data_IF_518066415892
#
_entry.id   IF_518066415892
#
_cell.length_a   1.000
_cell.length_b   1.000
_cell.length_c   1.000
_cell.angle_alpha   90.00
_cell.angle_beta   90.00
_cell.angle_gamma   90.00
#
_symmetry.space_group_name_H-M   'P 1'
#
loop_
_entity.id
_entity.type
_entity.pdbx_description
1 polymer ?
#
# COMPACT_ATOMS: atom_id res chain seq x y z
N UNK A 1 -2.51 25.79 30.49
CA UNK A 1 -1.58 24.90 30.11
C UNK A 1 -2.46 23.96 29.75
N UNK A 2 -3.17 23.34 30.17
CA UNK A 2 -4.31 22.21 29.12
C UNK A 2 -4.82 22.68 28.35
N UNK A 3 -5.18 23.81 28.56
CA UNK A 3 -6.35 24.11 27.52
C UNK A 3 -5.49 24.59 25.61
N UNK A 4 -4.37 25.05 26.38
CA UNK A 4 -3.53 25.44 25.10
C UNK A 4 -3.29 23.72 24.56
N UNK A 5 -2.86 22.79 24.90
CA UNK A 5 -2.22 21.61 24.92
C UNK A 5 -3.89 20.58 23.97
N UNK A 6 -5.32 21.05 24.01
CA UNK A 6 -6.18 20.83 23.87
C UNK A 6 -6.93 21.18 22.32
N UNK A 7 -6.53 22.63 22.36
CA UNK A 7 -6.20 23.16 20.75
C UNK A 7 -5.58 22.84 20.37
N UNK A 8 -4.91 22.32 20.22
CA UNK A 8 -3.70 21.86 19.30
C UNK A 8 -4.12 20.20 18.92
N UNK A 9 -4.95 19.35 19.62
CA UNK A 9 -6.09 18.33 19.08
C UNK A 9 -6.93 18.75 18.26
N UNK A 10 -7.20 19.56 17.90
CA UNK A 10 -8.52 19.89 17.52
C UNK A 10 -8.60 20.40 15.97
N UNK A 11 -7.21 20.68 15.63
CA UNK A 11 -7.10 20.66 14.32
C UNK A 11 -6.11 19.73 13.30
N UNK A 12 -6.08 18.50 13.43
CA UNK A 12 -6.30 17.46 12.80
C UNK A 12 -7.26 16.99 11.87
N UNK A 13 -7.62 17.66 11.02
CA UNK A 13 -8.06 17.00 9.71
C UNK A 13 -7.61 15.69 8.90
N UNK A 14 -7.64 15.01 8.77
CA UNK A 14 -6.78 13.53 7.71
C UNK A 14 -5.71 13.52 7.14
N UNK A 15 -5.22 14.83 7.34
CA UNK A 15 -3.88 14.86 6.20
C UNK A 15 -2.85 14.91 7.22
N UNK A 16 -1.69 14.58 6.43
CA UNK A 16 -0.17 14.45 6.82
C UNK A 16 0.47 15.87 7.54
N UNK A 17 0.42 15.64 8.95
CA UNK A 17 0.72 16.48 9.90
C UNK A 17 2.08 16.61 9.55
N UNK A 18 2.54 18.00 9.21
CA UNK A 18 3.62 19.01 9.03
C UNK A 18 4.19 19.43 10.63
N UNK A 19 4.90 18.89 10.99
CA UNK A 19 5.38 19.53 12.70
C UNK A 19 6.15 20.71 12.25
N UNK A 20 5.41 21.86 13.45
CA UNK A 20 5.89 23.10 13.74
C UNK A 20 7.19 23.11 14.27
N UNK A 21 7.90 22.97 13.59
CA UNK A 21 9.53 22.78 13.86
C UNK A 21 9.69 24.17 14.96
N UNK A 22 9.03 25.27 14.75
CA UNK A 22 9.11 26.27 16.15
C UNK A 22 8.68 26.11 18.03
N UNK A 23 8.26 25.01 18.09
CA UNK A 23 7.34 23.95 18.94
C UNK A 23 8.46 23.40 20.01
N UNK A 24 9.98 24.07 20.52
CA UNK A 24 10.79 23.72 21.40
C UNK A 24 9.93 23.54 22.74
N UNK A 25 9.68 22.01 23.16
CA UNK A 25 9.26 21.91 24.56
C UNK A 25 10.90 22.01 25.68
N UNK A 26 10.82 22.46 26.99
CA UNK A 26 12.21 22.40 27.85
C UNK A 26 12.05 20.56 28.31
N UNK A 27 12.92 20.54 28.83
CA UNK A 27 12.69 19.79 29.87
C UNK A 27 12.01 18.95 30.52
N UNK A 28 11.80 20.20 31.54
CA UNK A 28 10.92 20.18 32.67
C UNK A 28 9.73 20.11 31.75
N UNK A 29 9.37 20.76 30.86
CA UNK A 29 7.59 20.60 30.51
C UNK A 29 7.07 19.35 30.08
N UNK A 30 8.63 18.80 29.74
CA UNK A 30 8.43 17.26 28.78
C UNK A 30 8.17 16.24 30.03
N UNK A 31 9.35 16.45 30.91
CA UNK A 31 8.90 15.57 31.94
C UNK A 31 7.60 15.84 32.73
N UNK A 32 6.99 16.64 33.03
CA UNK A 32 5.66 16.89 33.60
C UNK A 32 4.41 16.53 32.58
N UNK A 33 4.74 16.59 31.02
CA UNK A 33 3.36 16.00 30.21
C UNK A 33 3.90 14.81 30.41
N UNK A 34 4.97 13.91 30.44
CA UNK A 34 5.64 12.49 30.63
C UNK A 34 4.81 11.91 31.84
N UNK A 35 4.46 12.42 32.71
CA UNK A 35 4.08 12.20 34.19
C UNK A 35 2.55 11.86 34.07
N UNK A 36 1.95 12.76 33.38
CA UNK A 36 0.37 12.95 32.71
C UNK A 36 0.13 11.87 32.42
N UNK A 37 0.53 11.37 31.23
CA UNK A 37 0.82 10.51 29.96
C UNK A 37 1.05 9.05 30.99
N UNK A 38 2.17 8.92 31.42
CA UNK A 38 2.45 8.04 32.24
C UNK A 38 1.17 7.26 33.36
N UNK A 39 0.37 8.16 33.27
CA UNK A 39 -0.83 7.82 34.40
C UNK A 39 -2.25 7.22 33.40
N UNK A 40 -2.46 7.76 32.21
CA UNK A 40 -3.36 7.26 31.31
C UNK A 40 -2.74 5.81 30.40
N UNK A 41 -1.72 5.50 30.81
CA UNK A 41 -0.75 3.93 30.04
C UNK A 41 -1.83 2.90 30.31
N UNK A 42 -1.99 2.53 31.50
CA UNK A 42 -3.26 1.58 32.27
C UNK A 42 -4.85 2.53 32.35
N UNK A 43 -5.11 3.30 32.21
CA UNK A 43 -6.33 3.82 32.32
C UNK A 43 -7.22 2.37 31.96
N UNK A 44 -8.67 2.48 32.58
CA UNK A 44 -9.99 1.59 31.82
C UNK A 44 -10.06 2.02 30.74
N UNK A 45 -10.50 0.69 30.50
CA UNK A 45 -10.78 0.98 28.20
C UNK A 45 -11.46 2.06 27.97
N UNK A 46 -12.60 2.34 29.03
CA UNK A 46 -13.71 3.07 28.42
C UNK A 46 -12.94 4.75 28.34
N UNK A 47 -11.70 4.97 29.34
CA UNK A 47 -10.95 6.07 29.18
C UNK A 47 -10.67 5.84 28.00
N UNK A 48 -9.41 4.84 27.61
CA UNK A 48 -8.63 4.64 26.48
C UNK A 48 -9.29 4.79 25.13
N UNK A 49 -10.99 4.01 24.95
CA UNK A 49 -11.72 4.14 23.84
C UNK A 49 -12.00 5.71 23.77
N UNK A 50 -12.21 7.00 24.51
CA UNK A 50 -12.22 8.54 24.48
C UNK A 50 -10.93 8.70 23.92
N UNK A 51 -10.02 8.53 24.72
CA UNK A 51 -8.51 9.18 23.92
C UNK A 51 -8.53 9.05 22.15
N UNK A 52 -9.07 7.16 21.76
CA UNK A 52 -8.60 6.87 20.82
C UNK A 52 -10.16 7.91 19.98
N UNK A 53 -11.03 8.30 19.76
CA UNK A 53 -12.47 8.88 19.94
C UNK A 53 -11.74 10.28 19.47
N UNK A 54 -10.94 10.67 20.39
CA UNK A 54 -10.48 12.05 20.09
C UNK A 54 -8.63 11.72 19.29
N UNK A 55 -8.86 11.08 18.87
CA UNK A 55 -7.34 10.39 17.82
C UNK A 55 -6.13 10.37 18.60
N UNK A 56 -5.92 10.29 19.81
CA UNK A 56 -5.03 9.98 20.69
C UNK A 56 -4.64 8.31 21.12
N UNK A 57 -3.64 7.65 20.74
CA UNK A 57 -3.26 6.06 21.64
C UNK A 57 -1.96 6.61 22.36
N UNK A 58 -2.52 6.10 23.71
CA UNK A 58 -1.16 5.98 24.39
C UNK A 58 -0.67 4.92 25.04
N UNK A 59 0.60 4.47 24.36
CA UNK A 59 1.71 3.11 24.38
C UNK A 59 2.68 2.91 25.31
N UNK A 60 2.67 1.84 25.82
CA UNK A 60 4.11 1.61 26.89
C UNK A 60 5.67 1.95 25.73
N UNK A 61 6.25 2.68 25.86
CA UNK A 61 7.98 2.40 25.53
C UNK A 61 9.07 1.50 26.12
N UNK A 62 8.77 0.48 25.43
CA UNK A 62 9.32 -0.66 25.80
C UNK A 62 9.44 -2.06 25.11
N UNK A 63 10.36 -2.85 24.93
CA UNK A 63 11.12 -3.46 23.84
C UNK A 63 9.82 -4.75 23.82
N UNK A 64 8.79 -4.77 24.18
CA UNK A 64 7.13 -4.90 23.69
C UNK A 64 6.62 -4.12 22.89
N UNK A 65 6.48 -3.09 22.84
CA UNK A 65 5.90 -2.02 21.41
C UNK A 65 6.14 -2.21 20.51
N UNK A 66 5.04 -2.23 19.80
CA UNK A 66 4.79 -2.60 18.46
C UNK A 66 5.51 -1.34 17.91
N UNK A 67 5.54 -0.03 18.27
CA UNK A 67 5.81 1.33 17.12
C UNK A 67 6.99 0.87 17.80
N UNK A 68 8.62 1.16 17.17
CA UNK A 68 9.90 0.97 17.26
C UNK A 68 10.27 2.50 17.77
N UNK A 69 11.78 2.34 19.16
CA UNK A 69 11.36 3.76 19.49
C UNK A 69 12.84 4.15 18.11
N UNK A 70 12.70 5.89 18.42
CA UNK A 70 13.80 6.03 17.37
C UNK A 70 14.89 5.61 17.18
N UNK A 71 15.73 5.12 18.79
CA UNK A 71 16.87 4.26 18.57
C UNK A 71 17.04 2.95 17.78
N UNK A 72 15.80 2.28 17.90
CA UNK A 72 15.96 1.23 17.33
C UNK A 72 15.73 1.60 15.60
N UNK A 73 15.16 2.59 15.21
CA UNK A 73 15.01 3.06 13.89
C UNK A 73 16.29 3.26 13.78
N UNK A 74 16.91 3.89 13.91
CA UNK A 74 18.53 4.39 13.79
C UNK A 74 19.15 2.86 13.78
N UNK A 75 19.08 2.37 14.69
CA UNK A 75 20.00 0.94 14.57
C UNK A 75 19.99 0.16 13.62
N UNK A 76 18.99 0.11 12.60
CA UNK A 76 18.50 -0.28 12.11
C UNK A 76 19.07 -0.33 10.43
N UNK A 77 19.09 1.24 10.17
CA UNK A 77 19.94 1.39 9.55
C UNK A 77 21.70 1.10 9.09
N UNK A 78 21.89 0.61 10.29
CA UNK A 78 23.61 0.48 10.19
C UNK A 78 24.25 -0.69 10.96
N UNK A 79 24.55 -1.43 10.13
CA UNK A 79 24.49 -2.25 9.26
C UNK A 79 23.04 -2.38 9.23
N UNK A 80 22.77 -2.78 7.48
CA UNK A 80 21.29 -2.91 7.08
C UNK A 80 21.49 -4.90 7.42
N UNK A 81 20.31 -5.17 8.35
CA UNK A 81 20.13 -6.64 9.20
C UNK A 81 19.76 -7.60 8.25
N UNK A 82 19.13 -7.13 6.65
CA UNK A 82 18.33 -7.99 6.40
C UNK A 82 18.50 -8.07 4.86
N UNK A 83 19.09 -9.25 4.44
CA UNK A 83 18.73 -9.34 2.82
C UNK A 83 17.28 -9.77 2.21
N UNK A 84 16.48 -8.75 1.29
CA UNK A 84 15.03 -9.32 1.16
C UNK A 84 15.69 -9.74 -0.24
N UNK A 85 16.79 -10.16 -0.98
CA UNK A 85 16.66 -10.24 -2.20
C UNK A 85 16.20 -11.81 -2.69
N UNK A 86 15.78 -12.84 -1.33
CA UNK A 86 15.57 -13.94 -2.12
C UNK A 86 14.38 -14.36 -2.74
N UNK A 87 13.16 -13.48 -2.82
CA UNK A 87 12.24 -13.78 -3.31
C UNK A 87 12.50 -13.62 -4.78
N UNK A 88 13.42 -12.33 -5.28
CA UNK A 88 14.14 -12.23 -6.72
C UNK A 88 14.15 -12.97 -7.39
N UNK A 89 13.98 -13.16 -9.08
CA UNK A 89 14.61 -13.57 -9.78
C UNK A 89 14.87 -12.47 -10.80
N UNK A 90 16.20 -11.95 -10.59
CA UNK A 90 16.89 -10.87 -11.72
C UNK A 90 16.49 -10.92 -13.39
N UNK A 91 16.94 -12.05 -14.03
CA UNK A 91 16.24 -12.54 -15.20
C UNK A 91 15.15 -12.45 -15.77
N UNK A 92 14.44 -13.51 -15.09
CA UNK A 92 13.03 -12.91 -14.95
C UNK A 92 11.99 -11.67 -14.85
N UNK A 93 12.27 -11.14 -13.38
CA UNK A 93 12.11 -9.71 -13.53
C UNK A 93 12.52 -8.91 -14.52
N UNK A 94 13.73 -8.82 -15.39
CA UNK A 94 14.45 -7.98 -16.72
C UNK A 94 13.32 -8.53 -17.49
N UNK A 95 13.07 -9.51 -18.25
CA UNK A 95 12.37 -10.17 -19.06
C UNK A 95 10.89 -9.97 -18.63
N UNK A 96 10.38 -9.89 -17.67
CA UNK A 96 8.78 -9.44 -17.76
C UNK A 96 9.11 -7.72 -17.88
N UNK A 97 9.68 -7.06 -17.54
CA UNK A 97 9.92 -5.52 -17.75
C UNK A 97 9.81 -5.23 -19.01
N UNK A 98 10.35 -5.85 -19.82
CA UNK A 98 10.99 -6.10 -21.39
C UNK A 98 9.59 -6.45 -21.98
N UNK A 99 8.61 -7.26 -21.46
CA UNK A 99 7.13 -7.55 -22.25
C UNK A 99 5.81 -6.56 -21.78
N UNK A 100 6.09 -6.06 -20.43
CA UNK A 100 5.41 -4.33 -20.38
C UNK A 100 5.48 -3.72 -21.19
N UNK A 101 7.35 -3.29 -21.46
CA UNK A 101 7.56 -2.06 -22.20
C UNK A 101 6.84 -2.05 -23.38
N UNK A 102 6.83 -3.21 -24.39
CA UNK A 102 5.76 -3.23 -25.64
C UNK A 102 4.39 -2.56 -25.64
N UNK A 103 3.76 -2.57 -24.12
CA UNK A 103 2.66 -1.90 -23.97
C UNK A 103 2.24 -0.11 -23.19
N UNK A 104 3.60 0.03 -22.81
CA UNK A 104 3.77 1.52 -22.36
C UNK A 104 4.01 2.25 -22.77
N UNK A 105 4.14 2.50 -24.23
CA UNK A 105 4.12 3.36 -24.98
C UNK A 105 2.84 3.55 -25.05
N UNK A 106 1.55 3.02 -24.92
CA UNK A 106 -0.09 3.36 -25.26
C UNK A 106 -0.77 4.45 -23.77
N UNK A 107 0.30 4.32 -23.01
CA UNK A 107 0.42 4.95 -21.83
C UNK A 107 0.51 6.38 -21.00
N UNK A 108 -0.28 7.64 -22.10
CA UNK A 108 0.26 8.74 -22.17
C UNK A 108 -1.04 9.65 -21.51
N UNK A 109 -1.32 9.77 -20.59
CA UNK A 109 -2.05 10.62 -19.53
C UNK A 109 -1.43 12.20 -19.82
N UNK A 110 -2.47 13.09 -19.09
CA UNK A 110 -1.77 14.79 -19.20
C UNK A 110 -1.08 14.51 -17.62
N UNK A 111 0.06 15.49 -17.77
CA UNK A 111 0.83 15.93 -16.92
C UNK A 111 -0.02 16.21 -15.07
N UNK A 112 -0.90 17.22 -16.07
CA UNK A 112 -1.68 17.84 -14.72
C UNK A 112 -3.52 17.07 -14.88
N UNK A 113 -3.83 17.35 -13.93
CA UNK A 113 -5.87 17.28 -14.19
C UNK A 113 -6.30 18.02 -14.81
N UNK A 114 -7.19 17.69 -15.93
CA UNK A 114 -7.67 18.23 -16.94
C UNK A 114 -9.54 18.49 -16.19
N UNK A 115 -9.35 17.56 -15.16
CA UNK A 115 -10.97 17.81 -14.37
C UNK A 115 -10.84 16.55 -13.67
N UNK A 116 -11.86 16.63 -12.78
CA UNK A 116 -12.06 15.96 -11.24
C UNK A 116 -12.49 14.31 -12.21
N UNK A 117 -12.15 13.20 -11.79
CA UNK A 117 -12.27 12.16 -12.31
C UNK A 117 -11.11 11.57 -13.77
N UNK A 118 -10.28 12.43 -13.61
CA UNK A 118 -9.38 11.88 -14.83
C UNK A 118 -8.13 11.95 -14.20
N UNK A 119 -7.30 10.53 -14.45
CA UNK A 119 -5.81 10.34 -14.04
C UNK A 119 -5.18 11.54 -14.97
N UNK A 120 -3.94 11.97 -14.30
CA UNK A 120 -2.78 12.47 -14.46
C UNK A 120 -1.14 12.46 -13.45
N UNK A 121 -0.27 12.83 -14.68
CA UNK A 121 1.10 11.82 -13.46
C UNK A 121 1.29 13.05 -12.13
N UNK A 122 0.82 14.45 -12.09
CA UNK A 122 0.50 15.00 -11.10
C UNK A 122 -0.20 15.28 -10.14
N UNK A 123 -0.34 15.70 -8.91
CA UNK A 123 -1.79 15.67 -7.65
C UNK A 123 -2.79 14.30 -7.38
N UNK A 124 -1.69 13.32 -7.37
CA UNK A 124 -2.06 12.01 -7.24
C UNK A 124 -1.59 11.28 -6.52
N UNK A 125 -1.58 9.94 -5.40
CA UNK A 125 -0.53 9.03 -4.35
C UNK A 125 -0.43 7.99 -5.63
N UNK A 126 -0.98 7.71 -6.51
CA UNK A 126 -0.86 6.76 -6.87
C UNK A 126 -0.23 7.22 -8.77
N UNK A 127 1.25 7.31 -9.05
CA UNK A 127 2.10 7.81 -9.77
C UNK A 127 3.63 6.94 -10.16
N UNK A 128 4.29 7.35 -10.94
CA UNK A 128 5.34 6.77 -11.41
C UNK A 128 5.34 5.56 -11.90
N UNK A 129 6.42 4.53 -11.80
CA UNK A 129 6.61 3.40 -12.55
C UNK A 129 4.82 2.20 -12.29
N UNK A 130 4.56 2.38 -10.83
CA UNK A 130 3.47 2.24 -10.39
C UNK A 130 1.93 2.27 -11.67
N UNK A 131 1.91 3.28 -11.45
CA UNK A 131 0.67 3.53 -12.82
C UNK A 131 0.59 2.76 -14.18
N UNK A 132 2.24 3.06 -14.71
CA UNK A 132 2.44 2.57 -15.90
C UNK A 132 2.46 1.16 -15.80
N UNK A 133 3.32 0.39 -14.74
CA UNK A 133 2.89 -0.90 -14.43
C UNK A 133 1.62 -1.31 -14.57
N UNK A 134 0.85 -0.91 -13.40
CA UNK A 134 -0.44 -1.48 -13.84
C UNK A 134 -1.23 -1.14 -15.12
N UNK A 135 -1.19 -0.24 -15.62
CA UNK A 135 -1.81 -0.55 -16.92
C UNK A 135 -1.16 -1.01 -18.17
N UNK A 136 0.17 -1.41 -18.10
CA UNK A 136 0.68 -2.60 -19.05
C UNK A 136 0.42 -3.95 -18.52
N UNK A 137 -0.17 -3.84 -17.06
CA UNK A 137 -0.46 -5.34 -16.64
C UNK A 137 -2.14 -5.78 -17.03
N UNK A 138 -2.58 -4.92 -16.94
CA UNK A 138 -3.88 -4.95 -17.82
C UNK A 138 -3.62 -5.28 -19.13
N UNK A 139 -3.40 -4.65 -19.58
CA UNK A 139 -3.37 -4.09 -21.12
C UNK A 139 -2.81 -5.75 -21.57
N UNK A 140 -1.43 -6.54 -21.06
CA UNK A 140 -1.10 -7.40 -21.51
C UNK A 140 -2.06 -8.29 -21.33
N UNK A 141 -2.38 -8.62 -20.25
CA UNK A 141 -2.91 -10.22 -19.51
C UNK A 141 -4.81 -9.68 -19.65
N UNK A 142 -5.23 -8.45 -20.14
CA UNK A 142 -6.79 -8.54 -20.01
C UNK A 142 -7.66 -9.67 -19.29
N UNK A 143 -7.25 -9.04 -17.94
CA UNK A 143 -8.07 -9.81 -16.95
C UNK A 143 -9.59 -9.25 -17.34
N UNK A 144 -10.82 -10.33 -16.64
CA UNK A 144 -12.20 -10.47 -16.86
C UNK A 144 -12.85 -9.58 -15.41
N UNK A 145 -11.95 -9.85 -14.71
CA UNK A 145 -12.65 -9.06 -13.35
C UNK A 145 -11.15 -8.22 -12.17
N UNK A 146 -10.98 -7.40 -12.37
CA UNK A 146 -10.20 -6.84 -10.88
C UNK A 146 -10.94 -6.95 -9.49
N UNK A 147 -10.34 -6.99 -8.99
CA UNK A 147 -10.90 -6.44 -7.17
C UNK A 147 -9.40 -5.74 -6.94
N UNK A 148 -9.74 -4.44 -6.33
CA UNK A 148 -9.14 -3.55 -5.99
C UNK A 148 -9.30 -3.30 -4.37
N UNK A 149 -8.62 -4.14 -3.89
CA UNK A 149 -9.04 -3.22 -2.02
C UNK A 149 -7.87 -2.18 -1.87
N UNK A 150 -9.02 -1.23 -1.58
CA UNK A 150 -8.13 0.57 -1.51
C UNK A 150 -8.31 0.81 -2.67
N UNK A 151 -9.92 1.71 -3.29
CA UNK A 151 -9.65 1.84 -4.58
C UNK A 151 -9.68 3.49 -4.46
N UNK A 152 -9.29 4.23 -5.92
CA UNK A 152 -9.30 5.17 -5.42
C UNK A 152 -8.28 5.89 -7.14
N UNK A 153 -6.95 6.59 -7.10
CA UNK A 153 -6.24 6.88 -8.36
C UNK A 153 -5.53 5.83 -9.42
N UNK A 154 -5.66 4.58 -8.64
CA UNK A 154 -5.12 3.44 -9.13
C UNK A 154 -6.19 2.99 -9.96
N UNK A 155 -7.88 3.11 -9.55
CA UNK A 155 -9.37 2.82 -10.42
C UNK A 155 -9.21 3.50 -11.63
N UNK A 156 -8.74 4.60 -12.20
CA UNK A 156 -8.44 5.53 -13.24
C UNK A 156 -7.35 5.31 -14.02
N UNK A 157 -6.80 4.65 -13.24
CA UNK A 157 -5.66 3.87 -14.74
C UNK A 157 -6.02 2.70 -15.12
N UNK A 158 -6.78 1.74 -14.07
CA UNK A 158 -7.55 0.53 -14.47
C UNK A 158 -8.48 0.97 -15.53
N UNK A 159 -9.25 2.12 -15.41
CA UNK A 159 -10.37 2.34 -16.19
C UNK A 159 -9.95 2.19 -17.58
N UNK A 160 -8.72 3.33 -17.67
CA UNK A 160 -8.34 3.65 -19.01
C UNK A 160 -7.27 2.50 -19.94
N UNK A 161 -6.70 1.36 -19.05
CA UNK A 161 -6.87 0.03 -19.55
C UNK A 161 -7.83 -0.40 -20.22
N UNK A 162 -8.79 -0.79 -19.09
CA UNK A 162 -9.91 -1.64 -19.56
C UNK A 162 -10.57 -1.34 -21.10
N UNK A 163 -10.93 0.08 -20.88
CA UNK A 163 -11.55 0.52 -22.11
C UNK A 163 -10.14 0.66 -23.18
N UNK A 164 -9.22 0.96 -23.42
CA UNK A 164 -8.46 0.40 -24.02
C UNK A 164 -8.33 -1.31 -24.58
N UNK A 165 -8.64 -1.87 -23.77
CA UNK A 165 -8.86 -3.51 -23.72
C UNK A 165 -10.45 -3.49 -24.75
N UNK A 166 -11.64 -2.99 -24.19
CA UNK A 166 -12.81 -2.79 -24.82
C UNK A 166 -13.71 -4.04 -23.91
N UNK A 167 -12.97 -4.48 -22.60
CA UNK A 167 -12.95 -5.85 -21.81
C UNK A 167 -12.75 -5.24 -20.55
N UNK A 168 -13.41 -6.31 -19.54
CA UNK A 168 -12.84 -6.59 -18.23
C UNK A 168 -13.78 -5.26 -17.41
N UNK A 169 -13.58 -5.49 -15.97
CA UNK A 169 -14.68 -4.51 -15.19
C UNK A 169 -13.58 -4.76 -13.87
N UNK A 170 -14.31 -3.78 -13.24
CA UNK A 170 -13.46 -3.46 -11.35
C UNK A 170 -14.81 -3.92 -10.52
N UNK A 171 -14.38 -4.07 -9.50
CA UNK A 171 -15.30 -4.71 -8.00
C UNK A 171 -13.69 -4.07 -7.55
N UNK A 172 -14.63 -3.02 -6.59
CA UNK A 172 -13.61 -1.83 -5.53
C UNK A 172 -14.41 -2.23 -4.43
N UNK A 173 -13.73 -2.90 -3.48
CA UNK A 173 -13.90 -2.58 -2.03
C UNK A 173 -12.78 -1.39 -1.27
N UNK A 174 -13.54 -0.16 -0.75
CA UNK A 174 -13.57 0.29 0.08
C UNK A 174 -14.08 1.66 0.78
N UNK A 175 -14.00 1.28 2.47
CA UNK A 175 -14.71 1.78 2.90
C UNK A 175 -14.85 3.57 2.99
N UNK A 176 -14.03 4.43 2.23
CA UNK A 176 -14.53 5.90 2.29
C UNK A 176 -14.19 5.95 0.88
N UNK A 177 -14.61 5.68 0.06
CA UNK A 177 -14.67 6.10 -1.62
C UNK A 177 -14.45 7.51 -2.18
N UNK A 178 -13.64 8.05 -2.34
CA UNK A 178 -13.41 8.97 -3.27
C UNK A 178 -15.07 8.82 -4.12
N UNK A 179 -15.93 9.90 -4.17
CA UNK A 179 -16.98 10.73 -5.07
C UNK A 179 -16.93 10.09 -6.93
N UNK A 180 -15.33 10.30 -7.01
CA UNK A 180 -15.33 10.00 -8.48
C UNK A 180 -15.50 8.59 -9.09
N UNK A 181 -15.28 7.80 -7.87
CA UNK A 181 -15.52 6.44 -8.29
C UNK A 181 -16.57 6.18 -9.11
N UNK A 182 -17.67 6.64 -8.19
CA UNK A 182 -19.21 6.06 -8.81
C UNK A 182 -19.51 6.39 -10.29
N UNK A 183 -18.55 7.54 -10.70
CA UNK A 183 -18.45 7.96 -12.33
C UNK A 183 -17.61 7.08 -13.05
N UNK A 184 -17.26 6.24 -12.88
CA UNK A 184 -16.43 5.16 -13.62
C UNK A 184 -16.97 4.01 -14.17
N UNK A 185 -16.71 3.94 -15.22
CA UNK A 185 -17.83 2.47 -16.17
C UNK A 185 -17.31 1.56 -15.98
N UNK A 186 -16.28 1.63 -15.93
CA UNK A 186 -15.93 -0.08 -15.40
C UNK A 186 -15.90 -0.55 -14.00
N UNK A 187 -16.08 0.10 -12.91
CA UNK A 187 -16.29 -0.50 -12.03
C UNK A 187 -18.24 -0.18 -12.01
N UNK A 188 -17.97 -1.65 -11.72
CA UNK A 188 -19.57 -2.56 -11.98
C UNK A 188 -20.00 -2.99 -10.71
N UNK A 189 -18.64 -2.84 -9.02
CA UNK A 189 -19.21 -2.97 -7.95
C UNK A 189 -18.08 -2.48 -7.03
N UNK A 190 -19.02 -1.63 -6.11
CA UNK A 190 -18.46 -0.44 -5.28
C UNK A 190 -18.86 -1.25 -3.43
N UNK A 191 -17.87 -1.83 -3.26
CA UNK A 191 -18.64 -1.82 -1.38
C UNK A 191 -17.76 -1.49 -0.78
N UNK A 192 -18.80 -0.62 0.00
CA UNK A 192 -18.06 0.64 0.96
C UNK A 192 -18.05 0.50 2.40
N UNK A 193 -17.47 -0.89 2.35
CA UNK A 193 -17.33 -1.13 3.90
C UNK A 193 -15.51 -2.01 3.83
N UNK A 194 -15.40 -1.82 5.12
CA UNK A 194 -13.73 -2.75 5.35
C UNK A 194 -13.69 -4.20 5.17
N UNK A 195 -12.15 -4.47 4.06
CA UNK A 195 -12.21 -6.08 3.62
C UNK A 195 -12.10 -6.82 4.37
N UNK A 196 -11.80 -7.04 5.56
CA UNK A 196 -12.32 -7.98 6.86
C UNK A 196 -13.47 -8.34 7.14
N UNK A 197 -14.55 -7.30 6.61
CA UNK A 197 -15.74 -7.68 6.61
C UNK A 197 -16.27 -8.63 5.61
N UNK A 198 -15.71 -8.90 4.08
CA UNK A 198 -15.57 -9.63 3.08
C UNK A 198 -15.19 -10.78 3.23
N UNK A 199 -16.11 -12.17 3.34
CA UNK A 199 -15.54 -13.37 3.64
C UNK A 199 -14.78 -13.79 2.22
N UNK A 200 -13.41 -14.44 2.65
CA UNK A 200 -12.58 -14.97 1.63
C UNK A 200 -13.20 -15.94 0.56
N UNK A 201 -14.36 -16.37 0.28
CA UNK A 201 -15.50 -17.20 -0.29
C UNK A 201 -15.62 -16.07 -1.70
N UNK A 202 -16.06 -15.05 -1.12
CA UNK A 202 -16.32 -13.82 -2.37
C UNK A 202 -15.52 -13.46 -2.87
N UNK A 203 -14.09 -13.71 -2.70
CA UNK A 203 -12.58 -13.22 -3.67
C UNK A 203 -12.60 -14.66 -4.40
N UNK A 204 -12.83 -15.54 -4.29
CA UNK A 204 -12.60 -16.97 -4.44
C UNK A 204 -13.81 -17.22 -5.57
N UNK A 205 -15.17 -17.11 -5.44
CA UNK A 205 -16.08 -17.06 -6.69
C UNK A 205 -16.21 -15.86 -7.61
N UNK A 206 -15.30 -14.79 -7.19
CA UNK A 206 -15.37 -13.62 -8.07
C UNK A 206 -14.42 -13.98 -8.77
N UNK A 207 -13.33 -13.96 -8.93
CA UNK A 207 -11.70 -14.14 -9.59
C UNK A 207 -11.84 -15.36 -10.56
N UNK A 208 -11.73 -15.61 -11.79
CA UNK A 208 -11.01 -16.57 -12.80
C UNK A 208 -9.78 -16.65 -12.63
N UNK A 209 -8.88 -17.83 -13.57
CA UNK A 209 -7.62 -17.70 -14.06
C UNK A 209 -7.84 -16.60 -14.91
N UNK A 210 -6.60 -16.01 -14.09
CA UNK A 210 -5.76 -14.81 -15.20
C UNK A 210 -5.89 -13.18 -14.70
N UNK A 211 -7.22 -13.24 -13.82
CA UNK A 211 -7.67 -12.40 -13.04
C UNK A 211 -6.91 -11.58 -12.08
N UNK A 212 -7.47 -10.59 -11.38
CA UNK A 212 -6.09 -9.19 -10.81
C UNK A 212 -6.96 -9.20 -9.46
N UNK A 213 -6.08 -9.44 -8.47
CA UNK A 213 -6.66 -8.91 -7.01
C UNK A 213 -5.53 -7.64 -6.90
N UNK A 214 -5.80 -6.49 -6.55
CA UNK A 214 -5.03 -5.36 -6.18
C UNK A 214 -5.53 -4.81 -4.35
N UNK A 215 -3.96 -4.44 -3.92
CA UNK A 215 -4.03 -4.61 -2.31
C UNK A 215 -3.35 -3.59 -2.70
N UNK A 216 -4.01 -2.17 -1.74
CA UNK A 216 -3.54 -0.97 -1.54
C UNK A 216 -4.25 -0.81 -0.01
N UNK A 217 -3.91 -1.45 0.68
CA UNK A 217 -4.68 -1.80 2.03
C UNK A 217 -4.36 -0.51 3.36
N UNK A 218 -4.42 -0.48 4.39
CA UNK A 218 -3.56 0.10 5.46
C UNK A 218 -1.84 -0.45 5.73
N UNK A 219 -1.79 -1.04 5.28
CA UNK A 219 -0.35 -1.40 5.21
C UNK A 219 0.64 -1.64 6.33
N UNK A 220 -0.51 -1.95 7.79
CA UNK A 220 0.09 -2.25 8.92
C UNK A 220 -1.01 -3.85 9.62
N UNK A 221 0.43 -4.85 9.97
CA UNK A 221 -0.01 -5.89 10.53
C UNK A 221 -0.41 -5.81 11.86
N UNK A 222 -1.49 -5.69 12.30
CA UNK A 222 -2.09 -5.93 13.42
C UNK A 222 -3.55 -6.67 14.19
N UNK A 223 -3.71 -7.02 14.72
CA UNK A 223 -4.82 -7.83 15.09
C UNK A 223 -6.25 -6.63 14.48
N UNK A 224 -6.98 -7.76 13.80
CA UNK A 224 -8.23 -7.09 13.33
C UNK A 224 -7.83 -6.37 11.75
N UNK A 225 -6.50 -6.38 11.40
CA UNK A 225 -6.28 -5.80 10.17
C UNK A 225 -6.78 -6.36 8.81
N UNK A 226 -6.61 -5.28 7.80
CA UNK A 226 -6.99 -5.90 6.44
C UNK A 226 -5.62 -6.56 6.15
N UNK A 227 -4.32 -6.41 6.41
CA UNK A 227 -3.50 -7.12 6.07
C UNK A 227 -3.28 -8.69 6.63
N UNK A 228 -3.80 -8.68 7.59
CA UNK A 228 -3.82 -9.78 8.05
C UNK A 228 -5.32 -10.93 7.46
N UNK A 229 -5.97 -10.30 7.21
CA UNK A 229 -7.38 -11.17 6.35
C UNK A 229 -6.62 -11.32 5.10
N UNK A 230 -6.43 -10.11 4.35
CA UNK A 230 -5.72 -10.43 2.99
C UNK A 230 -5.05 -11.55 3.02
N UNK A 231 -3.61 -11.75 3.62
CA UNK A 231 -2.13 -12.58 3.51
C UNK A 231 -2.50 -13.54 4.17
N UNK A 232 -3.45 -13.98 5.54
CA UNK A 232 -3.98 -15.21 5.69
C UNK A 232 -4.89 -15.90 5.78
N UNK A 233 -6.04 -15.19 5.24
CA UNK A 233 -7.49 -15.75 4.77
C UNK A 233 -8.19 -15.67 3.64
N UNK A 234 -7.95 -14.48 2.75
CA UNK A 234 -7.89 -14.55 1.30
C UNK A 234 -7.05 -15.40 0.41
N UNK A 235 -5.72 -15.17 0.33
CA UNK A 235 -4.80 -15.30 -0.85
C UNK A 235 -4.72 -16.77 0.07
N UNK A 236 -4.46 -17.57 0.72
CA UNK A 236 -4.37 -19.06 0.86
C UNK A 236 -5.04 -19.57 -0.08
N UNK A 237 -6.70 -19.31 0.17
CA UNK A 237 -7.98 -20.10 0.35
C UNK A 237 -8.23 -19.58 -1.96
N UNK A 238 -7.69 -18.72 -2.29
CA UNK A 238 -8.08 -18.81 -3.92
C UNK A 238 -7.78 -20.19 -4.60
N UNK A 239 -8.24 -20.50 -5.15
CA UNK A 239 -8.57 -21.84 -6.19
C UNK A 239 -8.16 -21.42 -7.65
N UNK A 240 -8.01 -20.07 -7.65
CA UNK A 240 -7.64 -19.66 -8.82
C UNK A 240 -6.63 -19.24 -9.25
N UNK A 241 -5.85 -19.29 -10.49
CA UNK A 241 -4.40 -18.49 -10.43
C UNK A 241 -4.76 -17.74 -11.30
N UNK A 242 -4.15 -16.57 -10.22
CA UNK A 242 -4.45 -14.95 -10.21
C UNK A 242 -2.95 -14.05 -10.00
N UNK A 243 -3.17 -12.73 -10.76
CA UNK A 243 -2.34 -11.99 -10.89
C UNK A 243 -2.25 -10.93 -9.12
N UNK A 244 -1.19 -10.69 -8.29
CA UNK A 244 -1.46 -9.82 -7.15
C UNK A 244 -0.29 -8.65 -7.31
N UNK A 245 -1.10 -7.72 -6.78
CA UNK A 245 -0.48 -6.66 -6.55
C UNK A 245 -0.36 -6.24 -5.09
N UNK A 246 0.37 -5.72 -4.42
CA UNK A 246 0.60 -5.34 -2.81
C UNK A 246 1.58 -3.63 -3.61
N UNK A 247 0.75 -3.12 -2.98
CA UNK A 247 1.37 -1.60 -3.06
C UNK A 247 1.40 -1.23 -2.04
N UNK A 248 2.90 0.24 -2.02
CA UNK A 248 3.59 0.75 -0.87
C UNK A 248 4.58 -0.78 -0.40
N UNK A 249 5.53 -1.09 -1.57
CA UNK A 249 6.77 -2.32 -0.95
C UNK A 249 7.53 -1.94 -1.64
N UNK A 250 8.83 -1.39 -0.67
CA UNK A 250 9.84 -1.01 -0.43
C UNK A 250 10.95 -2.39 -1.13
N UNK A 251 10.31 -3.78 -0.72
CA UNK A 251 11.27 -4.10 -1.12
C UNK A 251 12.27 -4.52 -2.49
N UNK A 252 13.67 -4.46 -2.35
CA UNK A 252 14.38 -5.42 -1.59
C UNK A 252 14.85 -4.41 -0.34
N UNK A 253 14.68 -3.05 0.05
CA UNK A 253 15.19 -1.95 0.83
C UNK A 253 14.26 -2.33 1.49
N UNK A 254 14.20 -1.69 2.80
CA UNK A 254 13.17 -0.85 4.05
C UNK A 254 12.83 0.57 3.53
N UNK A 255 12.13 0.66 4.63
CA UNK A 255 11.38 2.37 4.11
C UNK A 255 12.43 3.45 4.48
N UNK A 256 12.19 4.15 3.98
CA UNK A 256 13.20 5.50 4.16
C UNK A 256 13.32 5.94 5.72
N UNK A 257 14.30 6.32 6.21
CA UNK A 257 14.65 6.29 7.56
C UNK A 257 13.99 8.01 8.04
N UNK A 258 13.40 8.78 7.43
CA UNK A 258 12.85 10.13 7.68
C UNK A 258 11.27 9.48 7.43
N UNK A 259 10.74 8.72 6.53
CA UNK A 259 9.34 8.23 6.81
C UNK A 259 9.33 7.37 8.13
N UNK A 260 10.16 6.85 8.43
CA UNK A 260 9.91 6.27 10.35
C UNK A 260 9.85 6.96 10.82
N UNK A 261 11.29 7.38 10.97
CA UNK A 261 11.50 8.89 12.26
C UNK A 261 10.52 9.88 12.44
N UNK A 262 10.58 10.15 11.16
CA UNK A 262 9.67 11.83 10.80
C UNK A 262 8.20 11.81 10.81
N UNK A 263 8.09 10.97 10.07
CA UNK A 263 6.44 10.24 9.15
C UNK A 263 5.90 9.46 10.05
N UNK A 264 6.44 8.92 10.98
CA UNK A 264 5.66 8.12 11.29
C UNK A 264 5.27 6.97 10.73
N UNK A 265 5.97 6.37 9.67
CA UNK A 265 5.22 5.57 8.55
C UNK A 265 5.77 4.37 9.48
N UNK A 266 5.24 3.69 9.87
CA UNK A 266 5.22 1.81 10.73
C UNK A 266 4.71 1.07 9.99
N UNK A 267 4.88 1.04 8.77
CA UNK A 267 4.08 -0.15 7.55
C UNK A 267 4.55 -1.31 7.86
N UNK A 268 4.07 -2.48 8.30
CA UNK A 268 4.61 -3.42 8.16
C UNK A 268 4.06 -4.69 7.44
N UNK A 269 3.17 -4.40 6.52
CA UNK A 269 3.44 -5.06 5.25
C UNK A 269 3.96 -6.53 4.58
N UNK A 270 4.85 -4.99 4.25
CA UNK A 270 5.62 -5.88 3.53
C UNK A 270 6.53 -7.06 3.91
N UNK A 271 6.72 -7.14 5.08
CA UNK A 271 7.37 -8.25 5.92
C UNK A 271 6.96 -9.10 5.95
N UNK A 272 5.53 -9.75 6.29
CA UNK A 272 4.13 -10.19 6.23
C UNK A 272 4.37 -10.76 4.65
N UNK A 273 4.30 -9.90 3.34
CA UNK A 273 4.18 -10.07 2.50
C UNK A 273 5.23 -10.72 1.84
N UNK A 274 6.75 -10.89 2.37
CA UNK A 274 7.88 -11.16 2.17
C UNK A 274 7.89 -12.76 2.88
N UNK A 275 7.49 -12.93 3.69
CA UNK A 275 7.76 -14.11 4.82
C UNK A 275 6.16 -14.83 3.61
N UNK A 276 5.27 -14.73 3.22
CA UNK A 276 4.08 -15.03 2.57
C UNK A 276 4.95 -15.71 1.23
N UNK A 277 5.88 -15.04 0.87
CA UNK A 277 6.63 -15.04 -0.91
C UNK A 277 7.75 -16.50 -0.50
N UNK A 278 8.78 -15.95 0.43
CA UNK A 278 9.52 -16.72 0.97
C UNK A 278 9.51 -18.62 0.73
N UNK A 279 10.04 -19.41 -0.12
CA UNK A 279 9.68 -20.88 0.13
C UNK A 279 8.18 -21.17 -0.48
N UNK A 280 7.36 -20.31 -0.55
CA UNK A 280 6.01 -20.49 -1.23
C UNK A 280 6.03 -20.63 -2.91
N UNK A 281 6.11 -22.35 -3.29
CA UNK A 281 6.16 -22.63 -4.60
C UNK A 281 4.40 -22.39 -5.63
N UNK A 282 3.62 -21.74 -4.80
CA UNK A 282 2.71 -21.28 -5.73
C UNK A 282 2.89 -19.86 -5.93
N UNK A 283 3.97 -18.82 -5.60
CA UNK A 283 4.03 -17.76 -5.94
C UNK A 283 5.21 -17.44 -6.88
N UNK A 284 5.30 -16.36 -7.45
CA UNK A 284 6.41 -15.66 -8.02
C UNK A 284 6.24 -14.07 -8.42
N UNK A 285 7.32 -13.58 -8.03
CA UNK A 285 7.50 -12.18 -8.27
C UNK A 285 8.06 -11.63 -9.62
N UNK A 286 7.08 -11.25 -10.43
CA UNK A 286 7.35 -10.50 -11.76
C UNK A 286 7.44 -9.53 -11.88
N UNK A 287 7.18 -8.04 -10.90
CA UNK A 287 7.57 -6.81 -11.13
C UNK A 287 7.82 -6.30 -9.53
N UNK A 288 8.48 -5.34 -9.82
CA UNK A 288 8.85 -4.58 -8.39
C UNK A 288 9.39 -3.39 -8.76
N UNK A 289 8.39 -1.99 -8.64
CA UNK A 289 8.91 -0.77 -8.99
C UNK A 289 9.61 -0.46 -8.25
N UNK A 290 10.68 -0.21 -6.73
CA UNK A 290 11.84 -0.70 -5.95
C UNK A 290 12.95 -0.98 -6.58
N UNK A 291 12.60 -2.29 -6.71
CA UNK A 291 13.61 -3.35 -7.41
C UNK A 291 14.36 -3.19 -8.61
N UNK A 292 13.34 -2.69 -9.52
CA UNK A 292 13.45 -2.59 -11.09
C UNK A 292 14.62 -0.87 -10.67
N UNK A 293 13.74 0.02 -9.73
CA UNK A 293 14.55 1.35 -9.11
C UNK A 293 16.01 1.26 -8.63
N UNK A 294 16.24 0.24 -8.07
CA UNK A 294 18.34 -0.12 -7.42
C UNK A 294 18.37 -0.95 -8.43
N UNK A 295 18.05 -1.73 -8.89
CA UNK A 295 18.91 -3.24 -9.82
C UNK A 295 18.87 -2.96 -11.34
N UNK A 296 17.56 -2.01 -11.84
CA UNK A 296 17.20 -2.42 -13.31
C UNK A 296 17.43 -1.02 -13.86
N UNK A 297 17.65 0.31 -13.52
CA UNK A 297 16.73 1.27 -13.12
C UNK A 297 17.04 1.91 -15.08
N UNK A 298 18.31 1.91 -15.95
CA UNK A 298 18.15 2.04 -17.19
C UNK A 298 17.03 1.63 -18.05
N UNK A 299 16.66 0.21 -17.43
CA UNK A 299 15.48 -0.22 -18.15
C UNK A 299 14.03 0.49 -17.66
N UNK A 300 14.05 0.52 -16.07
CA UNK A 300 12.57 1.10 -15.86
C UNK A 300 12.80 2.93 -16.15
N UNK A 301 13.60 3.85 -16.37
CA UNK A 301 13.72 4.90 -17.36
C UNK A 301 13.28 4.69 -19.03
N UNK A 302 13.95 3.91 -19.04
CA UNK A 302 13.13 3.55 -20.89
C UNK A 302 11.55 2.80 -20.80
N UNK A 303 11.29 2.65 -19.76
CA UNK A 303 9.96 1.87 -19.51
C UNK A 303 8.87 3.02 -19.70
N UNK A 304 9.55 4.25 -18.79
CA UNK A 304 8.68 5.61 -18.40
C UNK A 304 8.64 6.48 -19.62
N UNK A 305 9.30 6.20 -20.52
CA UNK A 305 9.62 6.84 -21.79
C UNK A 305 9.72 8.39 -21.83
N UNK A 306 10.25 9.02 -20.30
CA UNK A 306 10.52 10.44 -19.52
C UNK A 306 9.23 10.94 -19.74
N UNK A 307 8.03 10.22 -19.48
CA UNK A 307 6.63 10.72 -18.86
C UNK A 307 6.56 11.18 -17.73
N UNK A 308 7.13 10.18 -16.63
CA UNK A 308 7.01 10.99 -15.36
C UNK A 308 8.39 10.35 -14.66
N UNK A 309 8.13 10.53 -13.22
CA UNK A 309 9.73 9.99 -12.59
C UNK A 309 9.79 8.15 -12.49
N UNK A 310 10.44 7.29 -12.86
CA UNK A 310 10.75 6.17 -12.52
C UNK A 310 11.01 6.01 -10.89
N UNK A 311 10.59 4.70 -10.81
CA UNK A 311 10.29 4.29 -8.80
C UNK A 311 9.13 4.32 -8.48
N UNK A 312 8.74 4.08 -7.08
CA UNK A 312 7.20 3.65 -6.95
C UNK A 312 7.58 2.74 -5.78
N UNK A 313 6.26 1.96 -5.27
CA UNK A 313 6.30 0.62 -4.14
C UNK A 313 5.48 -0.33 -4.76
N UNK A 314 4.77 -0.75 -6.51
CA UNK A 314 4.65 -1.58 -6.41
C UNK A 314 5.20 -2.59 -6.42
N UNK A 315 4.79 -4.37 -6.11
CA UNK A 315 5.08 -5.38 -6.17
C UNK A 315 4.07 -6.44 -6.60
N UNK A 316 4.58 -7.14 -7.69
CA UNK A 316 3.38 -7.78 -8.80
C UNK A 316 3.70 -9.27 -8.48
N UNK A 317 3.33 -10.60 -8.40
CA UNK A 317 3.41 -11.47 -8.06
C UNK A 317 2.31 -12.71 -8.87
N UNK A 318 2.57 -13.80 -9.54
CA UNK A 318 1.35 -14.71 -9.88
C UNK A 318 1.69 -15.32 -8.72
N UNK A 319 0.02 -15.92 -8.64
CA UNK A 319 0.05 -17.51 -7.55
C UNK A 319 -0.86 -18.65 -8.09
N UNK A 320 -0.46 -19.45 -8.20
CA UNK A 320 -1.23 -20.67 -8.39
C UNK A 320 -2.99 -20.95 -7.43
N UNK A 321 -3.55 -21.39 -8.47
CA UNK A 321 -4.94 -21.77 -7.75
C UNK A 321 -3.73 -23.08 -6.26
N UNK A 322 -5.50 -22.72 -5.30
CA UNK A 322 -5.12 -23.96 -4.09
C UNK A 322 -4.97 -25.02 -4.89
N UNK A 323 -4.88 -26.09 -4.42
CA UNK A 323 -4.79 -27.56 -4.68
C UNK A 323 -6.54 -27.63 -4.21
N UNK A 324 -7.17 -28.57 -5.16
CA UNK A 324 -8.85 -29.08 -4.33
C UNK A 324 -8.59 -29.87 -3.16
N UNK A 325 -9.07 -29.06 -2.67
CA UNK A 325 -9.22 -29.97 -0.93
C UNK A 325 -9.73 -31.97 -1.43
#
# INVERSE_FOLDING_TARGET
MLEKTFALLNDIPGGTYVPDEKKCYDDAEIEQLSQILKRLLWAPSQIRKKLQQAGVTIIPCNFYSEIPSIEDIERSFDPPVQNFDLIFDDSGMKEFLAELHQFSHEFDPPREAIGGGSYSWEGNPFSFSDAMAYYCMIRRYRPATIIEVGAGWSTLVADLALKANAAGEIICIEPFPPEFLRGIDSVKTLIERPVQEIPPAFFDASLRDGDFLFIDSTHTVKHGSDCLHLYLSVLPRLSRSVFIHAHDIRLPATFPLNELRDKHVYWTEQYLLMAYLIDNSRTRVQYGSTYHFLRNRQQLNAFMHGRFHAGGGSLWFSQKGAPSA
#
